data_IF_262548709760
#
_entry.id   IF_262548709760
#
_cell.length_a   1.000
_cell.length_b   1.000
_cell.length_c   1.000
_cell.angle_alpha   90.00
_cell.angle_beta   90.00
_cell.angle_gamma   90.00
#
_symmetry.space_group_name_H-M   'P 1'
#
loop_
_entity.id
_entity.type
_entity.pdbx_description
1 polymer ?
#
# COMPACT_ATOMS: atom_id res chain seq x y z
N UNK A 1 -31.85 -18.39 33.39
CA UNK A 1 -31.77 -19.39 32.82
C UNK A 1 -31.72 -19.44 31.43
N UNK A 2 -30.93 -18.97 30.93
CA UNK A 2 -31.06 -18.29 29.34
C UNK A 2 -30.47 -19.82 28.20
N UNK A 3 -31.46 -20.88 27.95
CA UNK A 3 -31.19 -21.68 27.02
C UNK A 3 -31.38 -21.56 26.01
N UNK A 4 -29.65 -20.84 25.33
CA UNK A 4 -29.48 -20.71 23.91
C UNK A 4 -29.19 -22.26 22.78
N UNK A 5 -30.21 -22.06 21.58
CA UNK A 5 -30.77 -23.09 21.10
C UNK A 5 -29.68 -23.65 19.81
N UNK A 6 -29.04 -25.04 20.00
CA UNK A 6 -28.66 -25.56 19.22
C UNK A 6 -28.38 -25.20 17.98
N UNK A 7 -26.76 -25.11 17.62
CA UNK A 7 -26.21 -24.84 16.21
C UNK A 7 -27.09 -25.92 15.01
N UNK A 8 -26.85 -25.18 13.83
CA UNK A 8 -26.88 -26.05 12.95
C UNK A 8 -26.52 -24.91 11.29
N UNK A 9 -25.39 -25.05 11.42
CA UNK A 9 -24.59 -24.44 10.00
C UNK A 9 -24.32 -25.84 9.21
N UNK A 10 -24.73 -26.09 8.67
CA UNK A 10 -24.77 -27.25 7.37
C UNK A 10 -24.69 -26.25 5.91
N UNK A 11 -23.42 -25.97 5.42
CA UNK A 11 -22.87 -25.34 4.55
C UNK A 11 -21.43 -25.31 4.49
N UNK A 12 -20.64 -25.91 4.16
CA UNK A 12 -19.22 -25.16 3.72
C UNK A 12 -19.09 -24.15 2.99
N UNK A 13 -18.84 -22.89 3.91
CA UNK A 13 -18.28 -22.18 3.11
C UNK A 13 -17.35 -22.16 2.77
N UNK A 14 -16.78 -21.64 1.16
CA UNK A 14 -16.46 -21.75 0.32
C UNK A 14 -14.94 -21.22 1.37
N UNK A 15 -13.84 -21.75 1.55
CA UNK A 15 -12.85 -21.20 2.55
C UNK A 15 -11.95 -20.19 1.21
N UNK A 16 -12.06 -18.75 1.78
CA UNK A 16 -11.66 -17.84 1.03
C UNK A 16 -10.48 -17.69 1.78
N UNK A 17 -8.98 -17.67 1.06
CA UNK A 17 -7.90 -17.32 1.76
C UNK A 17 -7.87 -15.93 2.30
N UNK A 18 -7.41 -15.15 3.57
CA UNK A 18 -7.08 -14.21 3.58
C UNK A 18 -6.41 -13.58 3.02
N UNK A 19 -6.56 -12.18 2.81
CA UNK A 19 -5.79 -11.16 1.70
C UNK A 19 -4.26 -10.89 2.86
N UNK A 20 -3.22 -10.70 1.99
CA UNK A 20 -2.40 -10.48 2.77
C UNK A 20 -1.67 -9.07 2.39
N UNK A 21 -1.21 -7.79 2.51
CA UNK A 21 -0.46 -7.23 1.99
C UNK A 21 0.79 -7.37 1.42
N UNK A 22 0.62 -7.44 0.22
CA UNK A 22 2.18 -7.60 -0.51
C UNK A 22 3.42 -7.32 0.14
N UNK A 23 3.36 -5.87 1.16
CA UNK A 23 4.50 -5.16 1.60
C UNK A 23 5.07 -5.60 3.12
N UNK A 24 4.11 -5.55 3.46
CA UNK A 24 4.15 -5.76 5.16
C UNK A 24 3.36 -6.81 5.66
N UNK A 25 2.98 -7.80 4.70
CA UNK A 25 2.40 -9.30 5.11
C UNK A 25 1.30 -9.21 6.28
N UNK A 26 0.62 -7.56 6.73
CA UNK A 26 -0.27 -7.57 7.40
C UNK A 26 -1.54 -8.35 6.69
N UNK A 27 -2.54 -9.30 7.34
CA UNK A 27 -3.83 -10.05 7.25
C UNK A 27 -5.11 -8.92 7.25
N UNK A 28 -4.60 -7.63 8.51
CA UNK A 28 -5.37 -7.17 8.47
C UNK A 28 -5.68 -5.34 8.60
N UNK A 29 -6.45 -4.96 8.08
CA UNK A 29 -6.86 -3.81 7.46
C UNK A 29 -7.64 -2.99 7.22
N UNK A 30 -8.28 -1.60 7.65
CA UNK A 30 -9.62 -1.23 7.37
C UNK A 30 -10.10 -1.21 6.03
N UNK A 31 -9.22 -1.43 5.27
CA UNK A 31 -9.51 -1.41 3.60
C UNK A 31 -8.38 -1.93 2.93
N UNK A 32 -8.69 -2.93 1.73
CA UNK A 32 -7.43 -3.35 1.16
C UNK A 32 -7.73 -2.65 -0.46
N UNK A 33 -6.72 -2.52 -1.40
CA UNK A 33 -6.72 -1.71 -2.68
C UNK A 33 -5.89 -2.60 -3.41
N UNK A 34 -6.42 -3.14 -4.41
CA UNK A 34 -5.38 -4.27 -5.58
C UNK A 34 -4.83 -2.83 -6.75
N UNK A 35 -3.77 -2.80 -7.03
CA UNK A 35 -2.95 -2.19 -7.84
C UNK A 35 -2.89 -2.81 -9.15
N UNK A 36 -3.01 -2.20 -10.52
CA UNK A 36 -2.91 -2.47 -11.92
C UNK A 36 -1.64 -4.22 -11.92
N UNK A 37 -0.63 -3.92 -11.17
CA UNK A 37 0.04 -5.60 -11.05
C UNK A 37 -0.63 -6.37 -10.23
N UNK A 38 -1.58 -6.41 -9.93
CA UNK A 38 -2.18 -7.28 -9.13
C UNK A 38 -2.42 -7.60 -7.57
N UNK A 39 -0.99 -6.97 -7.34
CA UNK A 39 -0.67 -6.41 -6.10
C UNK A 39 -1.89 -6.07 -4.70
N UNK A 40 -1.99 -6.78 -4.23
CA UNK A 40 -2.85 -6.46 -3.02
C UNK A 40 -2.14 -5.42 -1.94
N UNK A 41 -2.48 -4.57 -1.30
CA UNK A 41 -1.91 -3.30 -0.24
C UNK A 41 -2.53 -2.90 0.44
N UNK A 42 -2.42 -3.30 2.28
CA UNK A 42 -3.05 -2.66 2.94
C UNK A 42 -2.98 -0.91 3.17
N UNK A 43 -3.90 0.08 3.55
CA UNK A 43 -4.27 1.52 3.64
C UNK A 43 -2.98 2.07 3.74
N UNK A 44 -2.18 1.31 4.61
CA UNK A 44 -1.00 2.09 5.26
C UNK A 44 -0.08 1.82 4.42
N UNK A 45 0.45 0.51 3.91
CA UNK A 45 1.12 0.75 2.67
C UNK A 45 1.13 1.27 1.60
N UNK A 46 -0.20 1.86 1.18
CA UNK A 46 -0.80 2.62 0.14
C UNK A 46 -0.20 4.06 0.28
N UNK A 47 -0.77 4.68 1.44
CA UNK A 47 -0.34 5.97 1.71
C UNK A 47 1.00 6.29 2.11
N UNK A 48 1.63 5.40 2.38
CA UNK A 48 3.44 5.13 2.55
C UNK A 48 3.67 5.50 1.62
N UNK A 49 3.31 4.43 0.64
CA UNK A 49 4.06 4.60 -0.38
C UNK A 49 3.75 5.83 -1.82
N UNK A 50 2.84 6.25 -1.48
CA UNK A 50 2.20 7.58 -2.35
C UNK A 50 3.04 8.89 -1.32
N UNK A 51 3.46 8.92 0.23
CA UNK A 51 4.12 10.12 0.10
C UNK A 51 5.88 10.08 -0.16
N UNK A 52 5.87 8.29 -0.62
CA UNK A 52 7.41 8.11 -0.78
C UNK A 52 7.92 9.25 -1.65
N UNK A 53 6.17 8.60 -3.17
CA UNK A 53 6.58 9.02 -4.16
C UNK A 53 6.70 10.52 -4.58
N UNK A 54 5.60 11.05 -3.78
CA UNK A 54 5.82 12.19 -3.87
C UNK A 54 7.23 13.22 -3.42
N UNK A 55 7.72 12.76 -2.14
CA UNK A 55 9.22 12.96 -1.85
C UNK A 55 10.15 12.65 -2.53
N UNK A 56 10.36 11.68 -3.47
CA UNK A 56 11.28 11.42 -4.51
C UNK A 56 11.29 12.14 -5.59
N UNK A 57 9.86 12.46 -6.19
CA UNK A 57 9.43 13.45 -7.08
C UNK A 57 10.09 15.05 -6.46
N UNK A 58 9.70 15.11 -5.71
CA UNK A 58 10.17 16.60 -4.97
C UNK A 58 11.76 17.00 -4.68
N UNK A 59 12.16 15.50 -4.13
CA UNK A 59 13.93 16.17 -4.20
C UNK A 59 14.43 15.93 -5.26
N UNK A 60 14.12 14.65 -6.08
CA UNK A 60 14.60 15.13 -7.83
C UNK A 60 14.50 15.83 -8.35
N UNK A 61 13.24 16.80 -8.43
CA UNK A 61 13.46 18.35 -9.07
C UNK A 61 14.12 19.37 -8.79
N UNK A 62 14.33 19.20 -7.28
CA UNK A 62 15.48 20.19 -6.48
C UNK A 62 17.13 19.81 -6.73
N UNK A 63 17.06 18.64 -6.89
CA UNK A 63 18.44 18.14 -7.50
C UNK A 63 18.84 18.33 -8.70
N UNK A 64 18.08 18.24 -9.59
CA UNK A 64 17.93 18.31 -10.98
C UNK A 64 18.09 20.17 -11.13
N UNK A 65 17.29 20.74 -10.39
CA UNK A 65 17.85 22.43 -10.23
C UNK A 65 19.04 22.62 -10.59
N UNK A 66 19.11 21.80 -9.19
CA UNK A 66 21.14 22.73 -8.51
C UNK A 66 22.25 22.09 -9.70
N UNK A 67 21.56 20.69 -10.31
CA UNK A 67 22.80 20.03 -11.36
C UNK A 67 22.54 21.09 -12.81
N UNK A 68 21.65 21.45 -12.46
CA UNK A 68 21.23 22.51 -14.25
C UNK A 68 22.34 23.53 -13.83
N UNK A 69 21.97 24.14 -12.82
CA UNK A 69 22.61 25.82 -12.27
C UNK A 69 24.43 25.31 -12.12
N UNK A 70 24.97 24.55 -11.37
CA UNK A 70 25.77 23.92 -11.73
C UNK A 70 26.89 24.17 -12.68
N UNK A 71 26.08 23.25 -14.35
CA UNK A 71 26.52 23.17 -15.32
C UNK A 71 26.34 24.80 -15.91
N UNK A 72 25.35 25.81 -15.91
CA UNK A 72 25.83 27.03 -16.12
C UNK A 72 26.65 28.05 -15.96
N UNK A 73 26.93 27.65 -14.39
CA UNK A 73 28.47 28.61 -13.83
C UNK A 73 30.15 28.03 -14.73
N UNK A 74 29.64 26.14 -15.08
CA UNK A 74 31.26 25.89 -15.92
C UNK A 74 31.31 25.74 -17.23
N UNK A 75 30.51 26.64 -17.56
CA UNK A 75 30.25 27.19 -19.47
C UNK A 75 31.24 29.07 -19.08
N UNK A 76 32.36 28.93 -19.40
CA UNK A 76 32.91 29.80 -19.69
C UNK A 76 32.28 31.21 -20.81
#
# INVERSE_FOLDING_TARGET
MATYLKGKMRGSLPHVEPFFCAQCRTDFTPHWKQEKSGRILCEQCMTSNQKKALKAEHTNRLKNAFVKALQQEQCP
#
